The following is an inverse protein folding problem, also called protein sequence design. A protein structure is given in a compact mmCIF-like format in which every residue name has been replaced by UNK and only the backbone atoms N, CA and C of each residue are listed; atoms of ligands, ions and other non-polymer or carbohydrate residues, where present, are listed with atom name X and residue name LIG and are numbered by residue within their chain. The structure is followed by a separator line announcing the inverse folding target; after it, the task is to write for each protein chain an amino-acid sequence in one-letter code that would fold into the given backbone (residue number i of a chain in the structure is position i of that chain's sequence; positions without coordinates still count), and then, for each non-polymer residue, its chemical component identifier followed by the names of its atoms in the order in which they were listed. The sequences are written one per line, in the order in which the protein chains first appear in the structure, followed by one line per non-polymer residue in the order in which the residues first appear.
data_IF_977682187353
#
_entry.id   IF_977682187353
#
_cell.length_a   1.000
_cell.length_b   1.000
_cell.length_c   1.000
_cell.angle_alpha   90.00
_cell.angle_beta   90.00
_cell.angle_gamma   90.00
#
_symmetry.space_group_name_H-M   'P 1'
#
loop_
_entity.id
_entity.type
_entity.pdbx_description
1 polymer ?
#
# COMPACT_ATOMS: atom_id res chain seq x y z
N UNK A 1 -5.68 -3.43 -14.88
CA UNK A 1 -4.60 -3.21 -14.58
C UNK A 1 -4.10 -2.31 -13.24
N UNK A 2 -3.27 -2.64 -12.54
CA UNK A 2 -3.05 -2.78 -11.33
C UNK A 2 -2.25 -1.42 -10.96
N UNK A 3 -2.18 -0.34 -10.49
CA UNK A 3 -1.07 1.16 -9.89
C UNK A 3 0.08 0.53 -8.99
N UNK A 4 0.82 0.72 -9.79
CA UNK A 4 2.27 0.28 -8.63
C UNK A 4 2.51 1.11 -7.93
N UNK A 5 2.80 1.41 -6.82
CA UNK A 5 2.91 2.16 -5.90
C UNK A 5 4.28 1.82 -4.96
N UNK A 6 5.20 2.77 -4.74
CA UNK A 6 6.19 2.47 -3.19
C UNK A 6 5.75 3.01 -2.52
N UNK A 7 5.88 2.90 -0.70
CA UNK A 7 5.85 3.41 0.19
C UNK A 7 7.23 4.12 1.03
N UNK A 8 7.56 5.14 0.32
CA UNK A 8 8.61 6.14 0.87
C UNK A 8 8.32 6.71 2.34
N UNK A 9 8.87 5.69 3.60
CA UNK A 9 8.37 6.02 4.82
C UNK A 9 7.40 5.09 5.80
N UNK A 10 7.82 4.27 5.57
CA UNK A 10 7.10 3.21 6.67
C UNK A 10 7.08 3.32 8.16
N UNK A 11 7.15 4.60 9.03
CA UNK A 11 6.32 4.81 9.91
C UNK A 11 4.96 4.54 10.57
N UNK A 12 4.51 5.25 11.12
CA UNK A 12 2.77 5.01 11.36
C UNK A 12 2.20 5.23 10.75
N UNK A 13 2.64 6.33 9.54
CA UNK A 13 1.56 6.03 8.48
C UNK A 13 1.56 5.27 7.09
N UNK A 14 3.05 4.53 6.87
CA UNK A 14 2.75 3.84 6.08
C UNK A 14 2.52 2.85 6.27
N UNK A 15 2.59 1.82 7.85
CA UNK A 15 1.89 0.80 8.03
C UNK A 15 0.01 1.16 8.11
N UNK A 16 -0.11 1.98 8.51
CA UNK A 16 -1.74 2.33 8.07
C UNK A 16 -2.25 2.19 6.90
N UNK A 17 -1.55 2.72 5.51
CA UNK A 17 -1.56 2.65 4.47
C UNK A 17 -1.64 1.50 3.90
N UNK A 18 -0.53 0.78 4.36
CA UNK A 18 -0.46 -0.99 3.93
C UNK A 18 -1.40 -1.63 4.13
N UNK A 19 -1.85 -1.46 5.41
CA UNK A 19 -3.17 -2.16 6.31
C UNK A 19 -4.77 -1.91 5.46
N UNK A 20 -4.65 -0.34 5.23
CA UNK A 20 -5.78 -0.18 4.80
C UNK A 20 -6.13 -1.04 3.42
N UNK A 21 -4.67 -0.96 2.58
CA UNK A 21 -5.26 -1.30 1.01
C UNK A 21 -5.22 -2.75 1.36
N UNK A 22 -5.18 -3.81 2.34
CA UNK A 22 -4.96 -5.16 2.53
C UNK A 22 -6.67 -5.42 3.11
N UNK A 23 -7.10 -4.54 4.12
CA UNK A 23 -8.75 -4.55 4.92
C UNK A 23 -9.14 -4.65 3.54
N UNK A 24 -8.93 -3.50 2.49
CA UNK A 24 -10.77 -3.46 1.56
C UNK A 24 -10.45 -4.05 0.28
N UNK A 25 -9.62 -5.49 0.48
CA UNK A 25 -9.17 -6.27 -1.00
C UNK A 25 -8.85 -5.20 -1.97
N UNK A 26 -8.33 -3.54 -1.67
CA UNK A 26 -7.66 -3.48 -3.05
C UNK A 26 -6.84 -4.39 -4.16
N UNK A 27 -7.70 -4.56 -5.07
CA UNK A 27 -6.67 -5.02 -6.20
C UNK A 27 -6.45 -4.38 -7.49
N UNK A 28 -6.56 -3.14 -6.70
CA UNK A 28 -6.31 -1.67 -8.44
C UNK A 28 -4.86 -0.94 -7.69
N UNK A 29 -4.42 -1.98 -6.79
CA UNK A 29 -3.06 -1.31 -6.31
C UNK A 29 -2.33 -2.71 -6.01
N UNK A 30 -0.95 -2.30 -6.35
CA UNK A 30 0.19 -3.49 -6.22
C UNK A 30 1.43 -2.33 -5.18
N UNK A 31 1.40 -2.76 -4.16
CA UNK A 31 2.65 -1.90 -3.42
C UNK A 31 3.92 -2.82 -3.71
N UNK A 32 4.67 -2.16 -4.48
CA UNK A 32 6.19 -3.13 -5.33
C UNK A 32 7.23 -2.84 -4.30
N UNK A 33 7.69 -2.21 -2.80
CA UNK A 33 9.10 -1.32 -2.37
C UNK A 33 7.86 -0.61 -1.22
N UNK A 34 8.69 -0.83 -0.46
CA UNK A 34 8.13 -0.22 0.80
C UNK A 34 9.61 0.97 0.80
#
# INVERSE_FOLDING_TARGET
MAVRVAINGFGRIGRLVLRSIIEHDRRDIEVVAI
#
